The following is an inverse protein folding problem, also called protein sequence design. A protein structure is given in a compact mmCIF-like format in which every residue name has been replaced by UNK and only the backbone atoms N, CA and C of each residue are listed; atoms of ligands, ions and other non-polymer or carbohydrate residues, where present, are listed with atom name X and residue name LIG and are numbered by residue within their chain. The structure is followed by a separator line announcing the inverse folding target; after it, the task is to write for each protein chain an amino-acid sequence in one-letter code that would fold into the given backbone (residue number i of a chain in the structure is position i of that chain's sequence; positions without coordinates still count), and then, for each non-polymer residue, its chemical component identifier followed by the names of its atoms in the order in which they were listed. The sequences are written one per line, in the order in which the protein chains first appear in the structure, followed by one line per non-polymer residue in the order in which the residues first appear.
data_IF_207300999571
#
_entry.id   IF_207300999571
#
_cell.length_a   1.000
_cell.length_b   1.000
_cell.length_c   1.000
_cell.angle_alpha   90.00
_cell.angle_beta   90.00
_cell.angle_gamma   90.00
#
_symmetry.space_group_name_H-M   'P 1'
#
loop_
_entity.id
_entity.type
_entity.pdbx_description
1 polymer ?
#
# COMPACT_ATOMS: atom_id res chain seq x y z
N UNK A 1 11.69 -0.30 13.72
CA UNK A 1 12.76 0.18 12.84
C UNK A 1 12.85 -1.28 11.97
N UNK A 2 13.08 -1.63 10.81
CA UNK A 2 12.51 -2.49 10.12
C UNK A 2 13.38 -2.44 8.90
N UNK A 3 13.65 -1.73 8.32
CA UNK A 3 14.61 -1.17 7.02
C UNK A 3 15.62 -2.63 5.86
N UNK A 4 14.49 -2.95 5.44
CA UNK A 4 15.76 -4.16 4.53
C UNK A 4 15.76 -3.17 2.95
N UNK A 5 17.29 -3.25 2.69
CA UNK A 5 17.16 -2.16 1.30
C UNK A 5 16.49 -2.81 0.34
N UNK A 6 16.80 -4.43 0.27
CA UNK A 6 16.18 -4.95 -0.84
C UNK A 6 14.75 -5.32 -0.81
N UNK A 7 14.15 -5.61 -0.08
CA UNK A 7 12.78 -5.67 0.60
C UNK A 7 11.85 -3.92 0.14
N UNK A 8 12.33 -3.22 0.80
CA UNK A 8 11.67 -1.54 0.69
C UNK A 8 11.85 -1.59 -0.87
N UNK A 9 13.45 -1.47 -1.63
CA UNK A 9 13.30 -0.72 -3.04
C UNK A 9 12.16 -1.79 -3.86
N UNK A 10 12.62 -3.01 -3.74
CA UNK A 10 11.74 -3.97 -4.72
C UNK A 10 10.45 -3.78 -4.34
N UNK A 11 9.74 -3.55 -3.05
CA UNK A 11 8.34 -3.58 -2.91
C UNK A 11 7.97 -1.91 -3.50
N UNK A 12 8.76 -0.58 -3.59
CA UNK A 12 8.52 0.45 -4.07
C UNK A 12 8.72 0.15 -5.60
N UNK A 13 9.04 -0.70 -6.77
CA UNK A 13 9.73 -0.77 -7.83
C UNK A 13 8.24 -1.39 -8.31
N UNK A 14 7.96 -2.32 -7.39
CA UNK A 14 6.23 -2.85 -7.86
C UNK A 14 5.21 -1.95 -7.54
N UNK A 15 5.13 -1.09 -6.73
CA UNK A 15 3.90 -0.31 -6.78
C UNK A 15 4.17 0.70 -7.79
N UNK A 16 5.37 1.15 -7.92
CA UNK A 16 5.74 1.93 -9.29
C UNK A 16 4.96 1.25 -10.78
N UNK A 17 5.11 0.09 -10.97
CA UNK A 17 5.02 -0.43 -12.10
C UNK A 17 6.45 -0.34 -12.93
N UNK A 18 7.57 -0.28 -12.29
CA UNK A 18 9.10 -0.78 -13.03
C UNK A 18 9.86 -1.69 -12.21
N UNK A 19 9.22 -2.46 -11.75
CA UNK A 19 10.12 -3.51 -11.43
C UNK A 19 10.17 -5.00 -12.43
N UNK A 20 10.30 -5.73 -11.49
CA UNK A 20 10.68 -7.21 -12.49
C UNK A 20 9.02 -8.10 -12.76
N UNK A 21 8.20 -7.47 -12.70
CA UNK A 21 6.99 -7.93 -12.38
C UNK A 21 6.07 -7.07 -12.64
N UNK A 22 6.04 -6.38 -13.90
CA UNK A 22 5.24 -5.12 -14.04
C UNK A 22 4.18 -5.76 -14.32
N UNK A 23 2.93 -5.41 -13.15
CA UNK A 23 1.14 -5.69 -13.35
C UNK A 23 0.63 -4.93 -13.73
N UNK A 24 0.42 -4.98 -15.17
CA UNK A 24 0.03 -3.27 -16.12
C UNK A 24 -1.39 -2.92 -15.39
N UNK A 25 -1.77 -1.80 -15.41
CA UNK A 25 -2.67 -1.28 -14.58
C UNK A 25 -3.31 -1.46 -13.19
N UNK A 26 -2.36 -1.67 -12.15
CA UNK A 26 -2.77 -2.01 -10.96
C UNK A 26 -2.37 -0.69 -10.18
N UNK A 27 -3.38 -0.57 -9.67
CA UNK A 27 -3.77 0.56 -8.37
C UNK A 27 -4.62 0.35 -7.63
N UNK A 28 -4.57 1.02 -6.16
CA UNK A 28 -5.70 0.32 -5.38
C UNK A 28 -6.22 1.81 -5.15
N UNK A 29 -7.22 1.39 -5.22
CA UNK A 29 -8.25 2.35 -4.83
C UNK A 29 -8.61 2.50 -3.36
N UNK A 30 -8.59 3.88 -2.87
CA UNK A 30 -7.94 4.06 -1.43
C UNK A 30 -9.67 4.23 -0.92
N UNK A 31 -10.48 4.25 -1.48
CA UNK A 31 -11.86 4.18 -0.96
C UNK A 31 -12.31 2.75 -0.56
N UNK A 32 -11.78 2.47 -1.51
CA UNK A 32 -12.06 0.58 -1.48
C UNK A 32 -11.00 -0.07 -0.36
N UNK A 33 -10.26 0.16 -0.56
CA UNK A 33 -9.16 -0.52 0.52
C UNK A 33 -9.85 -0.01 2.45
N UNK A 34 -10.20 1.05 2.50
CA UNK A 34 -10.69 1.79 3.37
C UNK A 34 -12.52 0.72 4.32
N UNK A 35 -12.93 0.73 3.08
CA UNK A 35 -14.31 0.02 3.47
C UNK A 35 -13.81 -1.39 3.46
N UNK A 36 -13.14 -2.05 3.04
CA UNK A 36 -12.43 -3.40 3.14
C UNK A 36 -11.66 -3.89 4.20
N UNK A 37 -10.65 -2.96 4.81
CA UNK A 37 -9.77 -3.02 5.55
C UNK A 37 -9.95 -1.99 7.20
N UNK A 38 -10.92 -1.09 6.94
CA UNK A 38 -11.43 -0.27 8.06
C UNK A 38 -12.48 -0.18 7.73
N UNK A 39 -13.69 -1.00 7.75
CA UNK A 39 -15.42 -0.79 8.18
C UNK A 39 -16.12 0.21 8.82
N UNK A 40 -15.08 0.29 10.52
CA UNK A 40 -15.45 1.30 11.33
C UNK A 40 -14.79 2.27 11.35
N UNK A 41 -13.94 2.17 10.46
CA UNK A 41 -13.03 3.71 10.85
C UNK A 41 -12.05 3.97 12.09
N UNK A 42 -12.06 2.83 12.36
CA UNK A 42 -11.36 2.65 13.87
C UNK A 42 -9.83 3.33 13.43
N UNK A 43 -9.02 2.25 12.68
CA UNK A 43 -7.53 2.96 12.29
C UNK A 43 -7.65 4.26 12.19
N UNK A 44 -8.42 4.79 11.09
CA UNK A 44 -8.53 6.28 10.55
C UNK A 44 -8.89 7.32 12.17
N UNK A 45 -9.52 6.92 12.48
CA UNK A 45 -10.03 7.73 14.05
C UNK A 45 -8.63 7.88 15.27
N UNK A 46 -7.78 6.68 15.53
CA UNK A 46 -6.98 6.74 15.55
C UNK A 46 -5.66 7.63 15.61
N UNK A 47 -5.59 7.47 14.91
CA UNK A 47 -4.53 8.44 13.95
C UNK A 47 -4.88 9.78 13.22
N UNK A 48 -6.14 10.15 13.15
CA UNK A 48 -6.42 11.64 12.42
C UNK A 48 -6.78 12.41 13.26
N UNK A 49 -6.81 11.79 14.74
CA UNK A 49 -7.41 12.94 15.87
C UNK A 49 -6.40 13.63 16.00
#
# INVERSE_FOLDING_TARGET
MDYDVYSNWGNWAYVAGVGNDPRENRRFNIAHQAETYDPEGAYQKLWLD
#
